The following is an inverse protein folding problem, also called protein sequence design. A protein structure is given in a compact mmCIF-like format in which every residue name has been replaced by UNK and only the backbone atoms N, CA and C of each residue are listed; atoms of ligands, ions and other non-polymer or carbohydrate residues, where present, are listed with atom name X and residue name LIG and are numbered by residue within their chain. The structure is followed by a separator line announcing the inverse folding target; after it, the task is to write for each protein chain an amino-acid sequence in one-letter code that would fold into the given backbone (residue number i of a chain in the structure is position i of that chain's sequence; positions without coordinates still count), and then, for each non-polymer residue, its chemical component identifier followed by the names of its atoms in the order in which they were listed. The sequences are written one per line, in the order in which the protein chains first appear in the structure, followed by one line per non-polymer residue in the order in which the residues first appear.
data_IF_888062346246
#
_entry.id   IF_888062346246
#
_cell.length_a   1.000
_cell.length_b   1.000
_cell.length_c   1.000
_cell.angle_alpha   90.00
_cell.angle_beta   90.00
_cell.angle_gamma   90.00
#
_symmetry.space_group_name_H-M   'P 1'
#
loop_
_entity.id
_entity.type
_entity.pdbx_description
1 polymer ?
#
# COMPACT_ATOMS: atom_id res chain seq x y z
N UNK A 1 1.98 18.84 6.41
CA UNK A 1 0.56 18.45 6.08
C UNK A 1 -0.50 18.72 7.81
N UNK A 2 -1.15 19.41 7.91
CA UNK A 2 -2.18 19.45 9.09
C UNK A 2 -3.52 19.86 9.04
N UNK A 3 -4.30 18.87 9.79
CA UNK A 3 -5.97 18.62 9.57
C UNK A 3 -5.84 17.70 10.99
N UNK A 4 -7.84 17.83 11.35
CA UNK A 4 -7.72 17.28 12.36
C UNK A 4 -8.07 15.86 11.67
N UNK A 5 -7.97 14.79 13.00
CA UNK A 5 -7.68 13.32 13.05
C UNK A 5 -9.57 12.68 13.88
N UNK A 6 -10.03 12.14 12.84
CA UNK A 6 -11.00 11.01 13.34
C UNK A 6 -10.77 9.81 12.56
N UNK A 7 -11.70 8.56 12.58
CA UNK A 7 -11.65 7.88 11.83
C UNK A 7 -12.68 7.58 10.86
N UNK A 8 -13.24 8.75 9.94
CA UNK A 8 -14.48 8.53 9.43
C UNK A 8 -15.78 8.18 9.96
N UNK A 9 -16.55 7.88 9.56
CA UNK A 9 -17.50 7.67 9.80
C UNK A 9 -18.30 6.13 10.30
N UNK A 10 -19.43 5.76 11.05
CA UNK A 10 -19.35 4.43 11.45
C UNK A 10 -20.86 3.95 10.81
N UNK A 11 -20.62 2.22 10.97
CA UNK A 11 -21.60 2.11 10.35
C UNK A 11 -23.04 1.46 11.72
N UNK A 12 -24.10 1.97 11.28
CA UNK A 12 -25.40 1.48 12.28
C UNK A 12 -25.70 0.44 11.75
N UNK A 13 -25.91 -0.85 12.43
CA UNK A 13 -26.70 -1.96 11.68
C UNK A 13 -25.98 -2.97 11.29
N UNK A 14 -24.41 -2.87 11.06
CA UNK A 14 -23.62 -3.32 10.02
C UNK A 14 -24.22 -2.25 8.56
N UNK A 15 -24.71 -0.95 8.58
CA UNK A 15 -25.25 -0.50 7.03
C UNK A 15 -24.54 1.01 7.26
N UNK A 16 -23.99 1.22 6.13
CA UNK A 16 -23.31 2.75 6.00
C UNK A 16 -24.50 3.60 5.77
N UNK A 17 -24.69 4.78 5.46
CA UNK A 17 -25.07 5.84 4.86
C UNK A 17 -26.25 6.49 6.23
N UNK A 18 -26.08 5.81 7.66
CA UNK A 18 -26.96 6.51 8.24
C UNK A 18 -26.85 8.19 9.07
N UNK A 19 -25.08 8.20 8.66
CA UNK A 19 -24.83 9.38 8.95
C UNK A 19 -24.07 9.76 7.45
N UNK A 20 -23.94 11.34 7.17
CA UNK A 20 -23.44 11.43 6.28
C UNK A 20 -21.85 11.38 6.28
N UNK A 21 -21.17 11.33 5.02
CA UNK A 21 -19.93 11.05 4.78
C UNK A 21 -18.89 11.85 5.40
N UNK A 22 -19.50 13.26 5.40
CA UNK A 22 -18.46 14.53 5.91
C UNK A 22 -18.72 14.61 7.35
N UNK A 23 -19.04 13.38 7.96
CA UNK A 23 -19.23 13.72 9.84
C UNK A 23 -18.57 13.59 10.57
N UNK A 24 -18.04 14.31 10.89
CA UNK A 24 -16.79 14.39 12.23
C UNK A 24 -17.32 14.26 13.65
N UNK A 25 -16.49 12.58 13.54
CA UNK A 25 -16.74 12.28 14.76
C UNK A 25 -16.01 12.54 15.73
N UNK A 26 -14.80 13.09 15.85
CA UNK A 26 -13.48 13.57 16.56
C UNK A 26 -14.11 14.38 17.22
N UNK A 27 -13.25 15.44 18.04
CA UNK A 27 -13.54 16.02 18.77
C UNK A 27 -12.39 17.95 18.18
N UNK A 28 -13.47 18.98 17.99
CA UNK A 28 -12.42 19.85 17.35
C UNK A 28 -11.75 20.78 18.29
N UNK A 29 -11.80 20.76 18.92
CA UNK A 29 -10.58 21.41 20.91
C UNK A 29 -9.60 20.10 20.60
N UNK A 30 -9.27 18.90 19.82
CA UNK A 30 -8.29 18.21 19.69
C UNK A 30 -6.97 19.33 18.70
N UNK A 31 -7.55 19.79 18.03
CA UNK A 31 -6.64 21.03 16.93
C UNK A 31 -6.66 19.65 16.07
N UNK A 32 -5.57 20.19 15.74
CA UNK A 32 -4.89 19.50 14.44
C UNK A 32 -3.70 18.12 14.54
N UNK A 33 -3.68 16.94 13.73
CA UNK A 33 -2.23 16.44 13.92
C UNK A 33 -1.27 16.74 12.66
N UNK A 34 -0.17 17.04 12.91
CA UNK A 34 0.36 17.38 11.76
C UNK A 34 1.50 16.18 11.56
N UNK A 35 1.25 15.86 9.96
CA UNK A 35 1.92 15.07 9.42
C UNK A 35 3.52 15.98 8.71
N UNK A 36 4.75 16.16 8.95
CA UNK A 36 5.92 15.69 8.40
C UNK A 36 6.79 14.98 7.51
N UNK A 37 7.10 15.11 6.37
CA UNK A 37 7.78 14.68 5.48
C UNK A 37 9.08 15.38 4.88
N UNK A 38 10.04 14.91 5.19
CA UNK A 38 10.91 15.63 4.12
C UNK A 38 12.01 14.41 3.59
N UNK A 39 12.23 13.89 2.10
CA UNK A 39 12.87 13.83 1.43
C UNK A 39 14.15 14.04 0.48
N UNK A 40 15.60 13.59 0.97
CA UNK A 40 16.57 13.83 -0.28
C UNK A 40 17.21 12.63 -0.95
N UNK A 41 17.74 13.23 -1.96
CA UNK A 41 17.95 11.66 -3.14
C UNK A 41 19.03 12.44 -3.60
N UNK A 42 20.14 11.66 -3.54
CA UNK A 42 21.36 11.81 -4.56
C UNK A 42 21.12 10.73 -5.48
N UNK A 43 21.62 10.71 -6.78
CA UNK A 43 21.54 10.03 -7.90
C UNK A 43 23.11 10.14 -8.40
N UNK A 44 23.45 9.27 -8.61
CA UNK A 44 25.49 9.16 -9.17
C UNK A 44 24.87 8.10 -10.58
N UNK A 45 25.08 8.69 -11.82
CA UNK A 45 25.37 7.48 -12.82
C UNK A 45 26.18 7.57 -13.74
N UNK A 46 26.94 6.89 -14.19
CA UNK A 46 28.17 6.58 -14.47
C UNK A 46 28.52 5.28 -16.14
N UNK A 47 28.52 5.52 -17.07
CA UNK A 47 28.66 4.94 -18.05
C UNK A 47 30.40 4.47 -18.52
N UNK A 48 30.95 3.39 -17.84
CA UNK A 48 32.04 3.14 -17.87
C UNK A 48 32.84 3.29 -19.32
N UNK A 49 31.50 2.48 -20.23
CA UNK A 49 31.99 2.22 -21.47
C UNK A 49 30.57 1.77 -22.42
N UNK A 50 30.54 1.50 -23.62
CA UNK A 50 29.23 0.78 -23.99
C UNK A 50 28.81 -0.53 -23.23
N UNK A 51 29.16 -1.38 -22.80
CA UNK A 51 28.71 -2.68 -22.15
C UNK A 51 28.28 -2.12 -20.44
N UNK A 52 28.91 -1.58 -20.10
CA UNK A 52 29.16 -0.85 -18.17
C UNK A 52 28.87 0.31 -17.53
N UNK A 53 28.18 0.55 -16.92
CA UNK A 53 27.52 1.62 -16.10
C UNK A 53 27.06 1.26 -14.77
N UNK A 54 27.28 1.97 -14.14
CA UNK A 54 27.45 1.78 -12.41
C UNK A 54 26.41 3.18 -12.16
N UNK A 55 25.74 2.72 -11.01
CA UNK A 55 24.34 3.76 -10.43
C UNK A 55 24.80 3.89 -8.84
N UNK A 56 24.82 4.35 -8.48
CA UNK A 56 24.71 4.70 -6.76
C UNK A 56 23.96 5.84 -6.35
N UNK A 57 23.51 5.05 -5.38
CA UNK A 57 21.95 6.10 -4.98
C UNK A 57 22.10 6.24 -3.50
N UNK A 58 21.88 7.46 -2.98
CA UNK A 58 21.96 7.89 -1.38
C UNK A 58 20.51 8.55 -1.19
N UNK A 59 19.74 7.98 -0.20
CA UNK A 59 18.25 8.70 -0.02
C UNK A 59 18.53 8.82 1.89
N UNK A 60 17.89 9.89 2.12
CA UNK A 60 17.69 10.48 3.26
C UNK A 60 15.77 10.44 3.72
N UNK A 61 15.59 10.43 4.55
CA UNK A 61 14.27 10.79 4.50
C UNK A 61 14.17 10.83 6.62
N UNK A 62 13.12 11.70 6.85
CA UNK A 62 12.69 12.00 8.00
C UNK A 62 11.28 12.08 8.18
N UNK A 63 10.21 11.29 8.88
CA UNK A 63 9.16 11.77 9.11
C UNK A 63 8.61 11.89 10.38
N UNK A 64 7.44 12.73 10.36
CA UNK A 64 7.03 13.01 12.06
C UNK A 64 5.20 13.09 11.53
N UNK A 65 4.89 12.55 12.81
CA UNK A 65 3.39 12.41 13.10
C UNK A 65 3.00 12.78 14.19
N UNK A 66 2.41 14.11 14.78
CA UNK A 66 1.92 14.61 16.11
C UNK A 66 0.93 15.42 16.22
N UNK A 67 0.22 15.25 17.35
CA UNK A 67 -1.04 15.65 17.58
C UNK A 67 -2.01 14.66 18.48
N UNK A 68 -3.22 15.17 18.97
CA UNK A 68 -4.30 14.73 19.70
C UNK A 68 -5.10 14.45 18.66
N UNK A 69 -5.73 13.12 19.34
CA UNK A 69 -6.96 12.72 18.03
C UNK A 69 -7.96 12.36 19.02
N UNK A 70 -9.41 12.19 18.67
CA UNK A 70 -10.53 12.03 19.45
C UNK A 70 -10.95 10.88 18.72
N UNK A 71 -10.75 9.26 18.69
CA UNK A 71 -11.25 8.55 17.73
C UNK A 71 -12.69 7.63 18.11
N UNK A 72 -13.26 7.15 17.13
CA UNK A 72 -14.83 5.84 17.53
C UNK A 72 -13.88 4.65 18.42
N UNK A 73 -14.17 4.39 19.32
CA UNK A 73 -13.81 2.96 20.14
C UNK A 73 -15.02 2.36 20.02
N UNK A 74 -16.81 2.44 19.94
CA UNK A 74 -17.42 1.39 20.03
C UNK A 74 -18.93 2.11 19.87
N UNK A 75 -19.64 1.86 19.04
CA UNK A 75 -21.15 2.05 19.14
C UNK A 75 -22.15 1.08 20.03
N UNK A 76 -22.93 2.12 20.66
CA UNK A 76 -24.02 1.29 21.56
C UNK A 76 -24.96 0.47 21.05
N UNK A 77 -25.64 -0.40 21.56
CA UNK A 77 -26.33 -1.03 20.96
C UNK A 77 -27.67 -0.29 20.82
N UNK A 78 -28.18 1.07 21.05
CA UNK A 78 -28.92 2.00 20.69
C UNK A 78 -28.73 2.54 19.64
N UNK A 79 -27.60 1.84 18.58
CA UNK A 79 -27.60 2.69 17.24
C UNK A 79 -27.51 3.86 17.48
N UNK A 80 -26.62 4.73 18.33
CA UNK A 80 -26.76 6.23 18.64
C UNK A 80 -25.50 6.13 19.16
N UNK A 81 -25.37 6.40 20.35
CA UNK A 81 -24.42 6.54 21.39
C UNK A 81 -22.89 6.25 21.32
N UNK A 82 -22.04 6.83 20.26
CA UNK A 82 -20.38 6.10 20.22
C UNK A 82 -19.95 6.92 21.42
N UNK A 83 -19.10 5.60 21.74
CA UNK A 83 -17.48 6.03 22.30
C UNK A 83 -17.16 6.02 21.84
N UNK A 84 -15.90 6.98 22.35
CA UNK A 84 -14.58 7.50 21.74
C UNK A 84 -13.37 7.39 22.71
N UNK A 85 -12.25 7.26 22.15
CA UNK A 85 -11.08 6.87 23.35
C UNK A 85 -10.45 8.94 22.57
N UNK A 86 -9.64 9.37 23.74
CA UNK A 86 -8.76 10.12 22.96
C UNK A 86 -7.20 9.51 23.09
N UNK A 87 -6.68 10.23 22.13
CA UNK A 87 -4.94 9.76 21.69
C UNK A 87 -3.94 10.69 21.74
N UNK A 88 -3.29 10.82 22.22
CA UNK A 88 -1.94 11.90 21.90
C UNK A 88 -0.54 10.68 20.97
N UNK A 89 0.04 11.69 19.90
CA UNK A 89 0.74 10.84 19.11
C UNK A 89 2.41 11.60 19.05
N UNK A 90 3.50 11.48 19.13
CA UNK A 90 4.64 11.72 18.57
C UNK A 90 5.25 10.43 18.15
N UNK A 91 5.52 10.34 17.10
CA UNK A 91 5.93 9.50 16.12
C UNK A 91 6.94 10.19 15.22
N UNK A 92 8.05 10.01 15.18
CA UNK A 92 9.26 10.64 14.83
C UNK A 92 10.27 9.03 13.72
N UNK A 93 10.39 9.25 12.44
CA UNK A 93 11.25 8.51 12.19
C UNK A 93 12.68 9.02 11.19
N UNK A 94 13.35 8.41 11.10
CA UNK A 94 14.48 8.93 10.34
C UNK A 94 15.18 7.26 9.53
N UNK A 95 15.76 7.66 7.73
CA UNK A 95 16.06 6.45 7.34
C UNK A 95 17.33 7.14 6.42
N UNK A 96 18.54 6.15 6.49
CA UNK A 96 19.13 6.52 5.26
C UNK A 96 19.11 5.15 4.69
N UNK A 97 19.17 4.98 3.00
CA UNK A 97 19.76 4.32 2.45
C UNK A 97 20.82 4.68 1.39
N UNK A 98 21.90 3.83 1.25
CA UNK A 98 22.68 3.66 0.24
C UNK A 98 22.93 2.70 -0.61
N UNK A 99 22.59 2.45 -2.19
CA UNK A 99 22.19 1.53 -2.91
C UNK A 99 24.01 1.73 -3.81
N UNK A 100 24.73 0.80 -4.30
CA UNK A 100 25.65 1.01 -5.13
C UNK A 100 24.94 0.03 -6.50
N UNK A 101 25.29 -0.21 -7.38
CA UNK A 101 24.69 -0.96 -8.31
C UNK A 101 25.78 -0.79 -9.67
N UNK A 102 26.42 -2.33 -10.48
CA UNK A 102 27.35 -2.06 -11.01
C UNK A 102 26.67 -3.36 -12.42
N UNK A 103 25.89 -2.78 -13.82
CA UNK A 103 25.13 -3.47 -14.17
C UNK A 103 25.99 -3.66 -15.95
N UNK A 104 26.44 -4.96 -16.32
CA UNK A 104 26.69 -4.56 -17.74
C UNK A 104 26.55 -5.98 -18.61
N UNK A 105 27.13 -6.07 -20.04
CA UNK A 105 26.90 -6.78 -21.08
C UNK A 105 27.91 -7.67 -21.21
N UNK A 106 28.11 -8.88 -20.59
CA UNK A 106 29.29 -9.74 -21.31
C UNK A 106 28.64 -10.90 -21.61
N UNK A 107 29.75 -10.89 -23.05
CA UNK A 107 30.02 -11.61 -24.03
C UNK A 107 30.99 -13.05 -24.15
N UNK A 108 30.38 -14.25 -24.17
CA UNK A 108 31.43 -15.18 -23.57
C UNK A 108 31.22 -16.29 -24.02
N UNK A 109 31.24 -17.21 -24.59
CA UNK A 109 30.82 -18.73 -25.23
C UNK A 109 29.71 -18.42 -26.15
N UNK A 110 29.37 -17.37 -27.18
CA UNK A 110 28.70 -17.32 -27.55
C UNK A 110 27.48 -16.95 -27.11
N UNK A 111 27.33 -16.61 -25.84
CA UNK A 111 25.85 -16.03 -25.41
C UNK A 111 26.40 -14.36 -25.13
N UNK A 112 25.12 -14.00 -25.03
CA UNK A 112 25.33 -12.94 -24.12
C UNK A 112 23.90 -12.47 -23.10
N UNK A 113 24.97 -12.30 -21.86
CA UNK A 113 24.52 -12.10 -20.77
C UNK A 113 24.24 -10.29 -20.05
N UNK A 114 23.24 -10.02 -19.27
CA UNK A 114 22.96 -8.94 -18.63
C UNK A 114 23.40 -8.98 -17.00
N UNK A 115 24.28 -9.07 -16.29
CA UNK A 115 24.55 -8.85 -15.15
C UNK A 115 24.15 -7.87 -14.56
N UNK A 116 24.24 -8.05 -13.28
CA UNK A 116 23.64 -6.78 -12.41
C UNK A 116 24.64 -6.74 -11.20
N UNK A 117 24.88 -6.95 -10.35
CA UNK A 117 25.78 -6.82 -9.27
C UNK A 117 25.38 -5.86 -8.42
N UNK A 118 25.12 -5.66 -6.88
CA UNK A 118 24.73 -4.66 -6.15
C UNK A 118 24.71 -4.80 -4.87
N UNK A 119 25.04 -3.65 -3.66
CA UNK A 119 24.90 -3.55 -2.84
C UNK A 119 23.99 -2.56 -2.29
N UNK A 120 23.52 -3.06 -0.90
CA UNK A 120 22.76 -2.12 -0.45
C UNK A 120 23.14 -1.83 1.16
N UNK A 121 22.80 -1.02 1.73
CA UNK A 121 22.50 -0.85 2.91
C UNK A 121 21.91 0.66 3.82
N UNK A 122 21.25 -0.19 4.48
CA UNK A 122 19.83 0.68 5.32
C UNK A 122 20.13 0.93 6.14
N UNK A 123 19.32 2.04 7.29
CA UNK A 123 19.56 2.63 8.34
C UNK A 123 17.95 3.24 8.84
N UNK A 124 17.38 2.57 10.01
CA UNK A 124 16.12 3.65 10.03
C UNK A 124 16.34 3.61 11.62
N UNK A 125 15.48 4.49 11.93
CA UNK A 125 14.91 4.91 13.81
C UNK A 125 13.63 4.76 13.37
N UNK A 126 12.97 4.91 14.59
CA UNK A 126 11.96 5.48 15.01
C UNK A 126 11.62 5.36 16.14
N UNK A 127 11.36 6.81 16.55
CA UNK A 127 10.78 7.14 18.04
C UNK A 127 9.02 7.39 18.30
N UNK A 128 8.05 6.09 18.97
CA UNK A 128 6.97 6.04 18.79
C UNK A 128 6.51 6.41 20.50
N UNK A 129 5.91 8.07 20.24
CA UNK A 129 5.29 7.59 21.93
C UNK A 129 3.30 7.87 21.34
N UNK A 130 2.64 6.69 22.28
CA UNK A 130 1.12 7.26 22.15
C UNK A 130 0.46 7.28 23.39
N UNK A 131 -0.38 8.67 24.23
CA UNK A 131 -0.50 8.44 25.29
C UNK A 131 -2.03 7.76 24.82
N UNK A 132 -3.33 7.14 25.78
CA UNK A 132 -4.53 7.04 25.33
C UNK A 132 -5.15 7.19 26.53
N UNK A 133 -6.50 7.65 26.91
CA UNK A 133 -7.29 7.79 27.59
C UNK A 133 -9.18 6.62 27.29
N UNK A 134 -9.07 5.75 27.31
CA UNK A 134 -10.12 4.58 26.86
C UNK A 134 -11.38 5.23 28.40
N UNK A 135 -12.50 5.22 27.35
CA UNK A 135 -13.74 5.53 27.62
C UNK A 135 -14.06 4.44 28.90
N UNK A 136 -14.93 4.94 30.17
CA UNK A 136 -15.21 3.90 31.45
C UNK A 136 -16.60 3.97 31.02
N UNK A 137 -17.56 3.07 31.46
CA UNK A 137 -19.07 3.37 32.52
C UNK A 137 -19.18 4.10 33.02
N UNK A 138 -18.36 4.49 33.82
CA UNK A 138 -18.24 5.79 34.89
C UNK A 138 -18.17 7.06 34.53
N UNK A 139 -17.09 6.89 33.58
CA UNK A 139 -16.77 8.61 32.82
C UNK A 139 -16.78 7.99 31.58
N UNK A 140 -17.75 8.16 31.00
CA UNK A 140 -18.30 8.08 29.31
C UNK A 140 -17.63 9.34 28.78
N UNK A 141 -17.03 8.94 27.64
CA UNK A 141 -16.68 9.86 26.49
C UNK A 141 -17.40 9.60 25.29
N UNK A 142 -18.15 10.02 25.03
CA UNK A 142 -18.95 9.66 24.24
C UNK A 142 -19.94 10.82 23.40
N UNK A 143 -20.57 10.51 21.85
CA UNK A 143 -21.10 11.40 21.43
C UNK A 143 -22.05 10.92 20.74
N UNK A 144 -22.89 11.75 20.63
CA UNK A 144 -24.39 10.81 19.38
C UNK A 144 -24.10 11.34 18.21
N UNK A 145 -24.12 10.31 17.29
CA UNK A 145 -23.98 10.21 16.02
C UNK A 145 -24.39 10.96 14.83
N UNK A 146 -25.91 11.22 15.75
CA UNK A 146 -27.23 11.78 15.04
C UNK A 146 -27.41 13.70 15.47
N UNK A 147 -27.06 13.89 16.71
CA UNK A 147 -27.45 14.78 16.88
C UNK A 147 -25.70 15.44 17.75
N UNK A 148 -25.11 15.63 16.93
CA UNK A 148 -23.06 16.16 17.93
C UNK A 148 -23.58 17.06 18.92
N UNK A 149 -22.74 16.70 19.89
CA UNK A 149 -22.55 18.21 20.93
C UNK A 149 -21.18 17.95 21.53
N UNK A 150 -20.64 18.50 20.50
CA UNK A 150 -18.71 19.07 21.26
C UNK A 150 -18.63 19.86 22.18
N UNK A 151 -17.22 19.64 22.49
CA UNK A 151 -16.49 20.74 23.83
C UNK A 151 -17.11 20.04 25.36
N UNK A 152 -17.08 18.72 24.95
CA UNK A 152 -17.22 18.03 26.41
C UNK A 152 -16.02 17.86 27.03
N UNK A 153 -15.51 17.53 28.43
CA UNK A 153 -14.11 17.44 29.24
C UNK A 153 -13.56 16.57 28.75
N UNK A 154 -12.58 16.65 28.18
CA UNK A 154 -11.55 15.74 27.83
C UNK A 154 -10.68 14.85 28.67
N UNK A 155 -10.62 13.79 27.99
CA UNK A 155 -10.09 12.61 29.27
C UNK A 155 -8.47 12.83 29.11
N UNK A 156 -7.71 12.67 30.11
CA UNK A 156 -6.10 13.16 29.85
C UNK A 156 -6.08 11.47 29.64
N UNK A 157 -5.10 11.71 28.17
CA UNK A 157 -4.12 10.28 28.04
C UNK A 157 -3.37 9.72 28.98
N UNK A 158 -3.17 8.44 29.15
CA UNK A 158 -1.92 7.80 30.07
C UNK A 158 -1.50 7.09 28.56
N UNK A 159 0.61 6.93 29.52
CA UNK A 159 1.22 5.94 28.51
C UNK A 159 0.27 4.53 27.70
N UNK A 160 0.55 4.77 26.36
CA UNK A 160 -0.05 3.23 25.79
C UNK A 160 1.25 2.70 25.12
N UNK A 161 1.81 3.19 24.41
CA UNK A 161 3.28 3.12 23.65
C UNK A 161 4.27 4.04 24.02
N UNK A 162 5.21 3.36 24.01
CA UNK A 162 6.28 4.44 24.68
C UNK A 162 7.77 3.76 23.82
N UNK A 163 7.88 3.59 22.73
CA UNK A 163 9.01 2.83 22.07
C UNK A 163 10.22 3.58 21.47
N UNK A 164 11.44 2.91 21.34
CA UNK A 164 12.31 2.96 20.64
C UNK A 164 13.20 2.25 19.82
N UNK A 165 12.72 2.30 18.17
CA UNK A 165 13.31 1.17 16.93
C UNK A 165 14.73 1.45 16.62
N UNK A 166 15.39 0.86 16.35
CA UNK A 166 16.73 0.80 15.06
C UNK A 166 16.43 -0.64 14.46
N UNK A 167 17.06 -0.01 13.12
CA UNK A 167 16.76 -1.12 12.17
C UNK A 167 18.16 -0.98 11.28
N UNK A 168 19.05 -1.81 11.19
CA UNK A 168 19.87 -2.19 10.24
C UNK A 168 19.93 -3.20 8.84
N UNK A 169 20.36 -2.90 7.63
CA UNK A 169 19.89 -3.80 6.61
C UNK A 169 21.35 -3.86 5.75
N UNK A 170 21.81 -4.69 5.56
CA UNK A 170 22.95 -4.39 4.27
C UNK A 170 22.84 -6.05 3.29
N UNK A 171 22.76 -6.16 2.44
CA UNK A 171 22.31 -6.74 1.28
C UNK A 171 23.27 -6.52 0.55
N UNK A 172 23.66 -7.86 -0.20
CA UNK A 172 24.25 -8.11 -1.44
C UNK A 172 23.52 -8.95 -2.83
N UNK A 173 23.62 -8.53 -3.58
CA UNK A 173 22.40 -9.38 -4.92
C UNK A 173 23.14 -9.53 -5.61
N UNK A 174 22.52 -10.21 -6.78
CA UNK A 174 22.95 -10.65 -8.53
C UNK A 174 22.32 -11.28 -8.87
N UNK A 175 22.40 -10.16 -10.23
CA UNK A 175 21.17 -11.43 -10.70
C UNK A 175 22.21 -11.24 -12.62
N UNK A 176 22.00 -12.22 -13.16
CA UNK A 176 22.05 -12.48 -14.45
C UNK A 176 20.67 -12.59 -15.58
N UNK A 177 20.87 -12.35 -16.53
CA UNK A 177 19.68 -12.78 -17.77
C UNK A 177 20.53 -13.24 -18.93
N UNK A 178 20.44 -14.43 -19.27
CA UNK A 178 21.16 -14.54 -20.36
C UNK A 178 19.93 -14.84 -21.49
N UNK A 179 20.88 -14.58 -22.43
CA UNK A 179 20.23 -14.33 -24.04
C UNK A 179 20.61 -15.57 -24.61
N UNK A 180 19.45 -16.69 -24.58
CA UNK A 180 19.58 -18.23 -26.01
C UNK A 180 18.94 -18.23 -26.68
N UNK A 181 19.65 -17.69 -27.99
CA UNK A 181 18.87 -17.10 -29.07
C UNK A 181 18.33 -16.06 -29.30
N UNK A 182 17.35 -15.94 -30.51
CA UNK A 182 16.96 -14.62 -30.21
C UNK A 182 15.38 -14.51 -29.48
N UNK A 183 14.74 -16.28 -29.55
CA UNK A 183 13.40 -16.26 -28.70
C UNK A 183 13.80 -16.21 -27.18
N UNK A 184 14.63 -16.63 -26.04
CA UNK A 184 14.77 -16.95 -25.09
C UNK A 184 15.55 -16.04 -24.42
N UNK A 185 15.30 -16.03 -23.20
CA UNK A 185 15.85 -15.32 -21.68
C UNK A 185 15.53 -15.73 -20.51
N UNK A 186 16.59 -16.03 -20.03
CA UNK A 186 16.47 -16.93 -18.63
C UNK A 186 17.44 -15.97 -17.71
N UNK A 187 16.86 -15.60 -16.56
CA UNK A 187 16.79 -14.73 -15.55
C UNK A 187 17.40 -15.66 -14.21
N UNK A 188 18.46 -15.83 -13.57
CA UNK A 188 18.32 -16.12 -12.14
C UNK A 188 18.80 -14.64 -11.75
N UNK A 189 18.66 -14.51 -10.36
CA UNK A 189 19.22 -13.65 -9.26
C UNK A 189 19.13 -13.99 -7.75
N UNK A 190 19.96 -13.56 -6.88
CA UNK A 190 20.34 -14.34 -5.36
C UNK A 190 20.57 -12.91 -4.79
N UNK A 191 19.45 -12.57 -3.12
CA UNK A 191 20.05 -11.44 -2.74
C UNK A 191 20.37 -12.05 -1.23
N UNK A 192 21.26 -12.04 -0.79
CA UNK A 192 21.41 -12.24 0.36
C UNK A 192 21.21 -10.90 1.62
N UNK A 193 20.58 -10.59 2.28
CA UNK A 193 20.29 -9.76 3.69
C UNK A 193 21.09 -10.51 5.11
N UNK A 194 21.39 -9.40 5.60
CA UNK A 194 21.85 -9.45 6.79
C UNK A 194 21.25 -7.80 7.60
N UNK A 195 20.47 -8.79 8.60
CA UNK A 195 19.38 -7.31 9.68
C UNK A 195 19.30 -7.61 11.00
N UNK A 196 19.77 -6.73 11.54
CA UNK A 196 19.62 -6.04 12.67
C UNK A 196 18.56 -5.32 12.95
N UNK A 197 17.79 -6.11 13.82
CA UNK A 197 16.82 -5.33 15.23
C UNK A 197 16.53 -4.89 16.28
N UNK A 198 16.59 -3.55 17.26
CA UNK A 198 16.20 -3.47 18.39
C UNK A 198 15.14 -2.97 18.56
N UNK A 199 14.11 -3.22 19.71
CA UNK A 199 13.25 -2.38 19.81
C UNK A 199 13.32 -2.47 21.26
N UNK A 200 13.30 -1.52 21.88
CA UNK A 200 13.42 -0.72 23.38
C UNK A 200 11.61 -0.06 23.85
N UNK A 201 11.18 -1.08 24.64
CA UNK A 201 9.94 -0.48 25.25
C UNK A 201 10.46 -0.13 26.77
N UNK A 202 9.90 1.49 26.57
CA UNK A 202 10.62 2.33 27.70
C UNK A 202 9.31 2.07 28.26
N UNK A 203 7.92 1.36 28.42
CA UNK A 203 7.02 1.54 29.44
C UNK A 203 7.42 0.05 30.46
N UNK A 204 7.86 -0.97 30.28
CA UNK A 204 8.27 -2.26 30.51
C UNK A 204 9.70 -2.11 30.86
N UNK A 205 10.31 -1.47 30.34
CA UNK A 205 12.27 -1.33 30.31
C UNK A 205 12.85 -3.06 29.89
N UNK A 206 11.95 -2.84 28.54
CA UNK A 206 12.63 -4.02 27.99
C UNK A 206 13.20 -4.30 27.14
N UNK A 207 14.08 -4.58 26.20
CA UNK A 207 14.75 -4.73 24.70
C UNK A 207 14.51 -5.76 24.06
N UNK A 208 13.91 -5.93 22.71
CA UNK A 208 13.79 -7.25 21.80
C UNK A 208 15.22 -7.14 20.99
N UNK A 209 15.79 -7.80 20.96
CA UNK A 209 16.82 -7.70 19.49
C UNK A 209 16.26 -9.09 18.12
N UNK A 210 17.22 -9.05 17.37
CA UNK A 210 17.15 -9.84 15.77
C UNK A 210 18.07 -9.73 15.63
N UNK A 211 18.64 -10.63 14.82
CA UNK A 211 19.65 -10.54 13.66
C UNK A 211 19.42 -11.53 12.86
N UNK A 212 18.24 -11.39 12.29
CA UNK A 212 17.96 -12.91 10.98
C UNK A 212 18.76 -12.54 9.71
N UNK A 213 19.41 -13.76 9.11
CA UNK A 213 19.85 -13.32 7.70
C UNK A 213 19.24 -14.06 7.01
N UNK A 214 18.88 -14.05 5.52
CA UNK A 214 17.94 -14.09 4.44
C UNK A 214 18.95 -14.29 3.22
N UNK A 215 18.13 -15.14 2.58
CA UNK A 215 18.52 -15.58 0.85
C UNK A 215 17.10 -15.60 0.09
N UNK A 216 17.06 -14.52 -0.45
CA UNK A 216 15.92 -14.79 -1.69
C UNK A 216 16.51 -14.69 -2.92
N UNK A 217 16.01 -16.12 -3.73
CA UNK A 217 16.61 -16.12 -4.85
C UNK A 217 15.18 -15.47 -5.89
N UNK A 218 15.32 -15.79 -7.01
CA UNK A 218 14.62 -15.33 -7.70
C UNK A 218 14.89 -16.53 -9.38
N UNK A 219 13.90 -16.99 -10.17
CA UNK A 219 14.05 -17.14 -11.19
C UNK A 219 12.83 -16.87 -12.53
N UNK A 220 13.71 -16.45 -13.81
CA UNK A 220 12.47 -16.13 -14.79
C UNK A 220 12.86 -17.03 -15.99
N UNK A 221 11.93 -17.05 -16.64
CA UNK A 221 11.85 -17.57 -18.28
C UNK A 221 11.21 -16.73 -19.01
N UNK A 222 11.69 -16.29 -20.40
CA UNK A 222 10.45 -15.02 -21.20
C UNK A 222 10.99 -16.03 -22.40
N UNK A 223 9.79 -16.36 -23.27
CA UNK A 223 10.11 -16.88 -24.68
C UNK A 223 9.16 -15.66 -25.63
N UNK A 224 10.21 -15.34 -26.53
CA UNK A 224 9.34 -14.33 -27.87
C UNK A 224 9.29 -15.40 -28.50
N UNK A 225 7.68 -15.57 -29.04
CA UNK A 225 7.70 -16.47 -30.41
C UNK A 225 7.75 -15.57 -31.81
N UNK A 226 7.13 -14.10 -31.51
CA UNK A 226 6.82 -13.44 -32.50
C UNK A 226 7.50 -12.11 -32.35
N UNK A 227 7.37 -11.03 -33.03
CA UNK A 227 7.64 -9.92 -32.64
C UNK A 227 6.34 -9.01 -32.25
N UNK A 228 6.84 -8.56 -31.40
CA UNK A 228 5.43 -8.11 -30.04
C UNK A 228 5.19 -9.02 -29.08
N UNK A 229 5.74 -10.31 -28.93
CA UNK A 229 4.48 -11.14 -28.43
C UNK A 229 6.06 -11.18 -27.40
N UNK A 230 5.70 -12.01 -25.88
CA UNK A 230 6.31 -12.31 -24.78
C UNK A 230 5.42 -12.90 -23.96
N UNK A 231 5.79 -14.58 -23.98
CA UNK A 231 5.60 -15.21 -22.69
C UNK A 231 6.84 -15.38 -21.50
N UNK A 232 6.26 -15.35 -20.55
CA UNK A 232 7.03 -15.37 -19.54
C UNK A 232 6.59 -15.85 -18.12
N UNK A 233 7.37 -16.85 -17.35
CA UNK A 233 7.16 -17.20 -16.23
C UNK A 233 8.06 -16.56 -15.32
N UNK A 234 7.99 -16.27 -13.77
CA UNK A 234 9.09 -16.29 -12.84
C UNK A 234 8.59 -17.01 -11.64
N UNK A 235 9.38 -16.76 -10.54
CA UNK A 235 9.08 -17.24 -9.63
C UNK A 235 9.93 -16.88 -8.41
N UNK A 236 10.04 -16.84 -7.30
CA UNK A 236 10.86 -15.91 -6.32
C UNK A 236 10.79 -16.31 -5.02
N UNK A 237 11.25 -15.51 -4.03
CA UNK A 237 11.22 -15.68 -2.37
C UNK A 237 11.55 -14.32 -2.14
N UNK A 238 11.15 -13.53 -0.83
CA UNK A 238 11.20 -12.80 -0.28
C UNK A 238 11.27 -12.77 1.16
N UNK A 239 11.78 -11.67 1.79
CA UNK A 239 11.11 -11.91 3.07
C UNK A 239 10.77 -11.09 3.99
N UNK A 240 10.65 -10.42 4.89
CA UNK A 240 10.40 -9.21 6.17
C UNK A 240 10.43 -9.74 7.70
N UNK A 241 11.19 -9.14 8.19
CA UNK A 241 11.39 -8.59 9.36
C UNK A 241 10.05 -8.57 10.14
N UNK A 242 9.52 -9.20 11.19
CA UNK A 242 8.60 -9.14 12.28
C UNK A 242 9.24 -8.23 13.36
N UNK A 243 8.24 -7.10 13.55
CA UNK A 243 8.68 -6.76 14.93
C UNK A 243 8.35 -6.62 16.12
N UNK A 244 8.75 -6.42 17.32
CA UNK A 244 8.36 -7.20 18.83
C UNK A 244 8.83 -8.77 18.61
N UNK A 245 7.95 -9.23 20.17
CA UNK A 245 8.44 -10.38 20.67
C UNK A 245 7.35 -10.97 20.96
N UNK A 246 7.28 -12.44 21.48
CA UNK A 246 6.30 -13.42 21.82
C UNK A 246 6.22 -13.21 23.47
N UNK A 247 5.04 -13.99 24.03
CA UNK A 247 5.05 -13.83 25.83
C UNK A 247 6.09 -14.12 26.19
N UNK A 248 7.19 -14.72 26.31
CA UNK A 248 8.55 -15.46 26.38
C UNK A 248 9.87 -14.25 26.14
N UNK A 249 9.49 -13.21 25.51
CA UNK A 249 10.12 -12.19 25.08
C UNK A 249 11.01 -12.71 23.94
N UNK A 250 10.77 -14.10 23.23
CA UNK A 250 12.04 -13.93 22.10
C UNK A 250 10.85 -13.60 20.69
N UNK A 251 11.97 -12.76 19.95
CA UNK A 251 12.11 -11.70 18.79
C UNK A 251 10.99 -12.96 18.08
N UNK A 252 10.10 -12.30 16.85
CA UNK A 252 9.31 -13.39 16.32
C UNK A 252 10.25 -13.55 14.55
N UNK A 253 9.89 -14.82 14.59
CA UNK A 253 10.40 -14.92 13.08
C UNK A 253 9.87 -14.77 12.05
N UNK A 254 10.84 -13.74 10.84
CA UNK A 254 10.46 -12.78 9.71
C UNK A 254 9.57 -13.56 8.74
N UNK A 255 8.44 -12.93 8.24
CA UNK A 255 7.35 -12.77 7.41
C UNK A 255 8.44 -13.88 6.29
N UNK A 256 7.92 -14.44 5.35
CA UNK A 256 8.37 -15.50 4.08
C UNK A 256 7.23 -15.04 3.38
N UNK A 257 7.63 -14.75 2.20
CA UNK A 257 6.49 -14.61 0.95
C UNK A 257 7.36 -15.63 -0.19
N UNK A 258 6.34 -16.50 -0.89
CA UNK A 258 6.63 -17.40 -2.48
C UNK A 258 5.56 -16.38 -2.87
N UNK A 259 6.10 -16.53 -4.20
CA UNK A 259 5.23 -15.99 -5.75
C UNK A 259 6.13 -16.93 -6.76
N UNK A 260 4.85 -16.76 -7.57
CA UNK A 260 4.97 -17.57 -9.03
C UNK A 260 4.06 -16.61 -9.42
N UNK A 261 4.21 -16.54 -10.95
CA UNK A 261 3.37 -15.76 -12.00
C UNK A 261 3.88 -15.86 -13.39
N UNK A 262 3.04 -16.22 -13.80
CA UNK A 262 2.97 -17.10 -15.49
C UNK A 262 2.08 -15.80 -16.11
N UNK A 263 2.77 -14.93 -17.41
CA UNK A 263 2.16 -14.15 -17.99
C UNK A 263 2.65 -14.42 -19.42
N UNK A 264 1.98 -13.08 -20.35
CA UNK A 264 1.98 -12.94 -21.78
C UNK A 264 2.08 -11.32 -21.84
N UNK A 265 2.93 -10.67 -22.46
CA UNK A 265 2.88 -9.63 -22.91
C UNK A 265 2.84 -8.99 -24.63
N UNK A 266 1.80 -8.14 -25.24
CA UNK A 266 2.13 -8.23 -26.11
C UNK A 266 1.85 -6.40 -26.99
N UNK A 267 2.41 -6.28 -27.28
CA UNK A 267 3.09 -4.49 -28.38
C UNK A 267 2.80 -4.74 -29.38
N UNK A 268 2.16 -3.98 -30.01
CA UNK A 268 2.09 -3.61 -31.60
C UNK A 268 3.13 -3.20 -32.19
N UNK A 269 3.10 -3.39 -33.42
CA UNK A 269 4.01 -3.16 -34.07
C UNK A 269 4.63 -1.76 -34.55
N UNK A 270 4.03 -0.72 -33.81
CA UNK A 270 4.39 0.56 -34.21
C UNK A 270 4.77 0.89 -32.54
N UNK A 271 5.01 0.14 -31.36
CA UNK A 271 5.30 0.12 -30.07
C UNK A 271 4.41 1.27 -29.25
N UNK A 272 3.10 1.48 -29.96
CA UNK A 272 2.24 2.51 -29.07
C UNK A 272 1.13 2.03 -28.12
N UNK A 273 0.86 0.85 -28.28
CA UNK A 273 -0.17 0.09 -27.69
C UNK A 273 0.51 -1.33 -27.22
N UNK A 274 0.34 -1.09 -25.76
CA UNK A 274 0.88 -2.89 -25.47
C UNK A 274 -0.59 -3.00 -24.51
N UNK A 275 -0.18 -4.31 -24.22
CA UNK A 275 -1.24 -5.07 -23.54
C UNK A 275 -0.75 -6.61 -22.66
N UNK A 276 -0.96 -6.57 -21.04
CA UNK A 276 -0.27 -7.62 -20.35
C UNK A 276 -1.89 -8.47 -19.78
N UNK A 277 -0.86 -9.45 -19.55
CA UNK A 277 -1.83 -10.36 -18.68
C UNK A 277 -1.11 -11.46 -17.80
N UNK A 278 -1.31 -11.64 -16.88
CA UNK A 278 -0.75 -12.33 -15.44
C UNK A 278 -1.77 -13.07 -14.81
N UNK A 279 -0.84 -14.37 -14.37
CA UNK A 279 -1.51 -15.06 -13.38
C UNK A 279 -0.71 -15.18 -12.54
N UNK A 280 -1.01 -15.13 -11.28
CA UNK A 280 -0.22 -14.97 -9.73
C UNK A 280 -0.81 -15.81 -8.80
N UNK A 281 0.23 -16.52 -8.11
CA UNK A 281 -0.39 -17.08 -6.44
C UNK A 281 1.13 -16.79 -5.59
N UNK A 282 0.47 -15.83 -4.87
CA UNK A 282 1.69 -15.54 -3.56
C UNK A 282 0.81 -15.84 -2.42
N UNK A 283 2.25 -16.51 -1.65
CA UNK A 283 1.96 -17.51 -0.31
C UNK A 283 2.61 -16.42 0.63
N UNK A 284 2.26 -16.05 1.63
CA UNK A 284 2.86 -15.24 3.10
C UNK A 284 3.04 -16.41 4.26
N UNK A 285 3.94 -16.23 4.61
CA UNK A 285 4.41 -17.15 6.35
C UNK A 285 4.75 -16.45 7.08
N UNK A 286 4.18 -16.98 8.39
CA UNK A 286 4.35 -16.49 9.66
C UNK A 286 4.06 -14.84 9.52
N UNK A 287 3.30 -14.70 9.50
CA UNK A 287 2.41 -12.89 9.85
C UNK A 287 2.06 -13.31 11.10
N UNK A 288 1.78 -12.33 12.10
CA UNK A 288 1.57 -11.87 12.95
C UNK A 288 0.54 -12.05 13.58
N UNK A 289 -0.41 -13.45 14.27
CA UNK A 289 -1.72 -13.58 14.83
C UNK A 289 -2.10 -14.16 16.12
N UNK A 290 -2.56 -13.46 16.70
CA UNK A 290 -2.89 -14.01 18.10
C UNK A 290 -2.33 -14.92 19.38
N UNK A 291 -1.65 -14.96 20.06
CA UNK A 291 -1.47 -16.12 20.78
C UNK A 291 -2.40 -16.65 21.38
N UNK A 292 -2.82 -17.63 20.98
CA UNK A 292 -4.20 -18.16 21.72
C UNK A 292 -3.87 -18.61 23.20
N UNK A 293 -2.38 -18.94 23.60
CA UNK A 293 -2.56 -18.73 24.99
C UNK A 293 -2.08 -18.08 26.03
N UNK A 294 -1.18 -16.88 25.51
CA UNK A 294 -1.21 -15.56 26.37
C UNK A 294 -1.71 -14.78 25.79
N UNK A 295 -3.05 -14.19 26.06
CA UNK A 295 -3.69 -12.92 25.79
C UNK A 295 -3.06 -11.95 26.12
N UNK A 296 -3.08 -11.23 24.73
CA UNK A 296 -2.71 -9.37 24.32
C UNK A 296 -1.03 -9.68 23.76
N UNK A 297 -0.74 -11.37 23.39
CA UNK A 297 0.39 -11.61 23.08
C UNK A 297 0.59 -11.75 21.50
N UNK A 298 0.86 -11.94 20.36
CA UNK A 298 1.38 -12.97 19.16
C UNK A 298 1.90 -13.64 19.11
N UNK A 299 1.85 -14.41 18.14
CA UNK A 299 3.03 -15.71 18.03
C UNK A 299 2.99 -15.37 16.05
N UNK A 300 4.08 -15.81 15.77
CA UNK A 300 4.56 -15.55 13.99
C UNK A 300 4.12 -16.86 13.12
N UNK A 301 2.85 -17.42 13.48
CA UNK A 301 1.48 -18.76 13.22
C UNK A 301 1.23 -18.35 11.49
N UNK A 302 0.60 -16.90 11.49
CA UNK A 302 -0.26 -16.80 10.32
C UNK A 302 0.28 -17.03 8.29
N UNK A 303 -0.79 -17.60 7.66
CA UNK A 303 -0.92 -17.12 6.59
C UNK A 303 -1.35 -16.90 5.59
N UNK A 304 -1.42 -16.56 4.63
CA UNK A 304 -2.26 -15.92 3.59
C UNK A 304 -1.34 -16.24 2.40
N UNK A 305 -2.98 -16.29 1.52
CA UNK A 305 -2.50 -16.55 -0.18
C UNK A 305 -3.14 -15.66 -0.59
N UNK A 306 -2.98 -15.38 -1.96
CA UNK A 306 -3.19 -14.14 -3.16
C UNK A 306 -3.08 -15.03 -4.16
N UNK A 307 -4.32 -15.37 -5.43
CA UNK A 307 -3.99 -16.10 -6.39
C UNK A 307 -5.09 -15.19 -7.48
N UNK A 308 -4.56 -14.64 -8.75
CA UNK A 308 -5.55 -13.60 -9.67
C UNK A 308 -4.94 -14.02 -10.83
N UNK A 309 -5.79 -13.19 -11.77
CA UNK A 309 -5.33 -12.45 -13.06
C UNK A 309 -5.36 -10.48 -13.36
N UNK A 310 -4.70 -10.42 -13.12
CA UNK A 310 -4.17 -9.48 -13.81
C UNK A 310 -4.68 -9.54 -15.14
N UNK A 311 -4.87 -7.73 -16.05
CA UNK A 311 -5.07 -7.75 -17.37
C UNK A 311 -4.81 -5.93 -17.62
N UNK A 312 -3.75 -5.98 -18.55
CA UNK A 312 -3.79 -4.09 -18.81
C UNK A 312 -3.44 -4.05 -19.79
N UNK A 313 -3.96 -2.74 -20.38
CA UNK A 313 -3.97 -2.06 -21.79
C UNK A 313 -3.35 -0.51 -21.49
N UNK A 314 -2.42 -0.05 -22.01
CA UNK A 314 -1.71 0.69 -22.32
C UNK A 314 -0.96 1.40 -23.17
N UNK A 315 -1.93 2.60 -24.01
CA UNK A 315 -1.40 3.08 -25.21
C UNK A 315 -2.40 3.62 -26.24
N UNK A 316 -1.78 3.89 -27.14
CA UNK A 316 -2.70 5.14 -28.55
C UNK A 316 -3.24 3.75 -29.18
N UNK A 317 -4.58 3.36 -29.14
CA UNK A 317 -5.58 2.85 -30.08
C UNK A 317 -5.83 3.56 -31.76
N UNK A 318 -5.82 4.47 -32.02
CA UNK A 318 -5.64 5.21 -33.10
C UNK A 318 -4.54 6.67 -32.64
N UNK A 319 -4.68 7.43 -33.96
CA UNK A 319 -3.77 8.44 -33.95
C UNK A 319 -4.08 9.55 -32.65
N UNK A 320 -5.18 9.79 -32.54
CA UNK A 320 -6.19 10.62 -31.58
C UNK A 320 -6.11 10.02 -30.44
N UNK A 321 -6.88 8.64 -30.56
CA UNK A 321 -7.36 8.07 -29.04
C UNK A 321 -6.07 7.42 -28.35
N UNK A 322 -5.77 7.48 -26.73
CA UNK A 322 -5.24 6.90 -25.89
C UNK A 322 -5.94 6.21 -24.73
N UNK A 323 -5.48 4.78 -24.71
CA UNK A 323 -6.48 4.20 -23.83
C UNK A 323 -5.58 3.82 -22.34
N UNK A 324 -5.97 3.81 -21.41
CA UNK A 324 -5.47 3.34 -19.87
C UNK A 324 -6.72 2.11 -19.62
N UNK A 325 -6.31 1.02 -19.31
CA UNK A 325 -7.28 0.02 -18.67
C UNK A 325 -6.83 -1.06 -18.05
N UNK A 326 -7.12 -1.57 -16.57
CA UNK A 326 -6.64 -2.18 -15.84
C UNK A 326 -7.90 -3.01 -14.96
N UNK A 327 -7.85 -4.31 -15.04
CA UNK A 327 -8.56 -5.66 -14.41
C UNK A 327 -7.92 -6.19 -13.65
N UNK A 328 -8.63 -6.46 -12.22
CA UNK A 328 -7.85 -7.14 -11.85
C UNK A 328 -8.79 -8.57 -10.93
N UNK A 329 -8.93 -9.46 -10.83
CA UNK A 329 -9.42 -10.64 -10.18
C UNK A 329 -8.48 -11.38 -9.09
N UNK A 330 -8.69 -11.19 -7.86
CA UNK A 330 -8.26 -11.55 -6.75
C UNK A 330 -8.47 -12.17 -6.03
N UNK A 331 -8.42 -13.43 -5.57
CA UNK A 331 -8.37 -14.32 -4.37
C UNK A 331 -7.97 -14.25 -3.45
N UNK A 332 -7.83 -13.46 -1.98
CA UNK A 332 -7.15 -13.55 -1.15
C UNK A 332 -7.42 -14.18 0.19
N UNK A 333 -6.88 -14.93 0.74
CA UNK A 333 -7.34 -15.91 1.97
C UNK A 333 -6.82 -16.22 2.51
N UNK A 334 -7.10 -15.85 4.51
CA UNK A 334 -6.83 -16.68 5.17
C UNK A 334 -6.41 -18.16 5.07
N UNK A 335 -5.15 -18.81 4.96
CA UNK A 335 -5.16 -19.83 5.09
C UNK A 335 -4.62 -20.74 6.25
N UNK A 336 -3.90 -19.92 7.12
CA UNK A 336 -3.74 -20.22 8.90
C UNK A 336 -3.75 -18.87 10.00
N UNK A 337 -4.17 -19.09 10.51
CA UNK A 337 -4.21 -17.89 11.52
C UNK A 337 -5.08 -18.68 13.20
N UNK A 338 -4.96 -18.11 14.15
CA UNK A 338 -5.20 -18.45 15.68
C UNK A 338 -6.97 -17.63 16.02
N UNK A 339 -6.75 -16.55 15.32
CA UNK A 339 -7.80 -15.93 15.87
C UNK A 339 -8.96 -15.58 14.81
N UNK A 340 -8.43 -15.17 13.54
CA UNK A 340 -8.93 -15.40 12.70
C UNK A 340 -9.55 -15.97 11.81
N UNK A 341 -10.97 -15.83 11.03
CA UNK A 341 -11.33 -17.10 9.97
C UNK A 341 -10.75 -17.54 8.91
N UNK A 342 -9.84 -18.59 8.82
CA UNK A 342 -9.50 -19.42 7.97
C UNK A 342 -10.30 -19.81 6.86
N UNK A 343 -10.17 -19.87 5.58
CA UNK A 343 -10.71 -19.40 4.20
C UNK A 343 -11.50 -18.05 4.33
N UNK A 344 -11.68 -17.31 5.27
CA UNK A 344 -12.24 -15.88 5.17
C UNK A 344 -11.31 -15.08 4.24
N UNK A 345 -11.77 -13.76 4.30
CA UNK A 345 -10.89 -13.02 3.18
C UNK A 345 -10.49 -11.53 4.14
N UNK A 346 -9.11 -11.30 3.62
CA UNK A 346 -8.62 -9.71 4.05
C UNK A 346 -9.26 -8.85 3.99
N UNK A 347 -9.13 -7.95 4.99
CA UNK A 347 -9.69 -6.71 5.07
C UNK A 347 -9.20 -5.87 3.65
N UNK A 348 -10.54 -5.09 3.42
CA UNK A 348 -10.58 -4.00 1.99
C UNK A 348 -9.61 -5.09 0.54
N UNK A 349 -9.89 -5.54 0.84
CA UNK A 349 -9.37 -6.76 -0.29
C UNK A 349 -10.29 -6.77 -1.33
N UNK A 350 -10.57 -6.42 -2.85
CA UNK A 350 -12.05 -6.70 -3.22
C UNK A 350 -11.22 -8.17 -4.20
N UNK A 351 -12.78 -8.44 -4.21
CA UNK A 351 -12.28 -9.69 -5.47
C UNK A 351 -12.14 -9.45 -7.07
N UNK A 352 -12.47 -8.37 -7.03
CA UNK A 352 -12.87 -7.54 -8.36
C UNK A 352 -12.55 -6.26 -8.26
N UNK A 353 -11.49 -5.38 -8.88
CA UNK A 353 -11.51 -3.96 -9.49
C UNK A 353 -11.02 -3.91 -10.74
N UNK A 354 -11.05 -2.83 -10.86
CA UNK A 354 -10.54 -2.23 -12.15
C UNK A 354 -10.53 -0.93 -12.60
N UNK A 355 -10.30 -0.39 -13.61
CA UNK A 355 -10.02 1.00 -14.65
C UNK A 355 -9.53 0.81 -15.75
N UNK A 356 -10.83 2.06 -15.97
CA UNK A 356 -10.68 2.68 -18.06
C UNK A 356 -10.56 3.90 -17.73
N UNK A 357 -9.38 4.95 -18.41
CA UNK A 357 -9.99 5.88 -18.98
C UNK A 357 -9.23 5.87 -20.41
N UNK A 358 -10.16 6.70 -21.75
CA UNK A 358 -9.56 7.05 -22.50
C UNK A 358 -9.65 8.21 -23.08
N UNK A 359 -9.01 8.97 -23.98
CA UNK A 359 -8.15 10.89 -24.01
C UNK A 359 -8.03 10.34 -25.17
N UNK A 360 -9.56 11.73 -25.74
CA UNK A 360 -8.96 11.83 -27.34
C UNK A 360 -8.16 13.16 -27.00
N UNK A 361 -7.15 12.80 -27.93
CA UNK A 361 -5.62 13.98 -28.40
C UNK A 361 -5.83 14.77 -29.82
N UNK A 362 -6.01 16.21 -30.09
CA UNK A 362 -5.85 16.30 -31.17
C UNK A 362 -5.27 17.87 -31.39
N UNK A 363 -4.84 18.53 -32.44
CA UNK A 363 -4.43 19.76 -32.55
C UNK A 363 -5.25 20.96 -33.38
N UNK A 364 -5.46 22.09 -32.87
CA UNK A 364 -6.04 22.94 -33.72
C UNK A 364 -5.23 23.31 -34.60
N UNK A 365 -5.96 24.46 -36.00
CA UNK A 365 -5.18 24.92 -36.67
C UNK A 365 -4.24 25.75 -36.56
N UNK A 366 -4.04 26.20 -35.40
CA UNK A 366 -2.82 27.11 -35.54
C UNK A 366 -2.05 26.42 -34.08
N UNK A 367 -2.05 24.81 -34.34
CA UNK A 367 -0.90 24.13 -34.33
C UNK A 367 -1.14 23.48 -32.41
N UNK A 368 -2.00 24.87 -31.81
CA UNK A 368 -2.32 24.15 -30.10
C UNK A 368 -2.55 22.90 -30.13
N UNK A 369 -2.46 21.95 -29.37
CA UNK A 369 -2.74 20.90 -28.47
C UNK A 369 -3.52 20.37 -27.62
N UNK A 370 -4.91 19.95 -27.73
CA UNK A 370 -6.09 19.68 -26.12
C UNK A 370 -5.92 18.12 -26.59
N UNK A 371 -6.66 17.36 -25.00
CA UNK A 371 -7.27 16.84 -25.22
C UNK A 371 -8.41 16.71 -24.06
N UNK A 372 -9.59 15.80 -24.38
CA UNK A 372 -10.61 15.58 -23.51
C UNK A 372 -10.90 14.04 -23.82
N UNK A 373 -10.83 13.69 -22.07
CA UNK A 373 -11.20 12.27 -21.82
C UNK A 373 -11.98 11.95 -20.65
N UNK A 374 -12.08 11.06 -20.39
CA UNK A 374 -13.35 10.40 -19.17
C UNK A 374 -12.31 9.08 -18.78
N UNK A 375 -12.77 8.23 -17.62
CA UNK A 375 -12.59 7.02 -17.08
C UNK A 375 -13.84 6.83 -16.38
N UNK A 376 -13.55 5.87 -16.00
CA UNK A 376 -14.77 4.81 -15.14
C UNK A 376 -13.54 4.02 -13.81
N UNK A 377 -13.72 3.77 -12.77
CA UNK A 377 -12.80 3.13 -11.88
C UNK A 377 -13.91 2.09 -11.07
N UNK A 378 -14.01 1.04 -10.71
CA UNK A 378 -15.20 0.40 -10.36
C UNK A 378 -14.00 -0.41 -9.21
N UNK A 379 -14.64 -0.76 -7.61
CA UNK A 379 -14.46 -1.33 -6.84
C UNK A 379 -15.18 -2.05 -6.44
N UNK A 380 -15.01 -3.37 -6.26
CA UNK A 380 -15.74 -4.85 -5.93
C UNK A 380 -16.50 -4.57 -4.20
N UNK A 381 -16.96 -5.40 -4.24
CA UNK A 381 -17.81 -5.20 -2.49
C UNK A 381 -16.12 -6.07 -1.88
N UNK A 382 -15.85 -5.62 -0.41
CA UNK A 382 -14.76 -5.80 0.33
C UNK A 382 -14.99 -6.34 1.65
N UNK A 383 -14.25 -6.73 2.62
CA UNK A 383 -14.75 -7.13 4.03
C UNK A 383 -13.74 -5.76 4.48
N UNK A 384 -15.31 -5.33 5.28
CA UNK A 384 -14.70 -3.52 6.04
C UNK A 384 -14.43 -3.92 7.53
N UNK A 385 -14.52 -5.08 8.21
CA UNK A 385 -14.23 -5.66 9.42
C UNK A 385 -13.72 -7.15 9.36
N UNK A 386 -12.22 -7.57 9.85
CA UNK A 386 -12.04 -8.89 9.67
C UNK A 386 -12.38 -9.48 10.76
N UNK A 387 -13.15 -11.34 10.36
CA UNK A 387 -13.55 -11.62 10.81
C UNK A 387 -13.21 -12.96 11.90
N UNK A 388 -13.37 -13.16 12.82
CA UNK A 388 -12.58 -14.19 13.98
C UNK A 388 -13.28 -15.57 13.66
N UNK A 389 -13.13 -16.60 13.76
CA UNK A 389 -13.10 -17.85 13.60
C UNK A 389 -14.42 -18.25 14.79
N UNK A 390 -14.26 -17.59 16.15
CA UNK A 390 -16.00 -17.46 16.78
C UNK A 390 -16.55 -16.85 16.24
N UNK A 391 -16.79 -15.79 15.79
CA UNK A 391 -17.89 -15.54 15.06
C UNK A 391 -18.28 -15.99 13.54
N UNK A 392 -17.49 -16.37 13.19
CA UNK A 392 -18.20 -17.34 11.79
C UNK A 392 -18.45 -18.36 11.97
N UNK A 393 -17.96 -19.33 13.81
CA UNK A 393 -18.89 -20.33 13.61
C UNK A 393 -20.24 -20.02 14.26
N UNK A 394 -20.17 -19.05 14.86
CA UNK A 394 -21.54 -18.30 15.60
C UNK A 394 -22.73 -17.79 14.33
N UNK A 395 -22.07 -17.80 13.27
CA UNK A 395 -23.00 -17.31 12.36
C UNK A 395 -23.06 -15.63 12.34
N UNK A 396 -21.90 -14.76 12.80
CA UNK A 396 -22.23 -13.65 12.84
C UNK A 396 -22.07 -13.28 11.60
N UNK A 397 -23.23 -12.45 10.74
CA UNK A 397 -22.64 -11.57 9.58
C UNK A 397 -21.61 -11.14 9.55
N UNK A 398 -20.69 -10.84 8.21
CA UNK A 398 -19.79 -10.55 8.16
C UNK A 398 -19.95 -8.81 7.70
N UNK A 399 -19.27 -7.64 8.31
CA UNK A 399 -19.30 -6.31 7.65
C UNK A 399 -18.76 -6.39 6.52
N UNK A 400 -19.72 -5.96 5.65
CA UNK A 400 -18.68 -5.42 4.29
C UNK A 400 -19.20 -3.85 3.79
N UNK A 401 -17.74 -3.45 3.18
CA UNK A 401 -17.67 -2.63 2.31
C UNK A 401 -18.53 -2.36 0.84
N UNK A 402 -19.63 -2.19 0.82
CA UNK A 402 -20.27 -1.59 -0.68
C UNK A 402 -19.62 -1.71 -1.89
N UNK A 403 -19.76 -2.35 -3.10
CA UNK A 403 -19.04 -2.10 -4.26
C UNK A 403 -19.36 -0.89 -4.71
N UNK A 404 -18.35 -0.02 -5.85
CA UNK A 404 -18.70 1.47 -6.10
C UNK A 404 -18.13 1.63 -7.25
N UNK A 405 -18.89 2.42 -8.03
CA UNK A 405 -18.03 3.10 -9.67
C UNK A 405 -18.26 4.17 -9.50
N UNK A 406 -16.85 5.21 -9.41
CA UNK A 406 -16.71 6.52 -9.41
C UNK A 406 -16.68 6.62 -11.37
N UNK A 407 -16.75 7.56 -11.90
CA UNK A 407 -16.39 8.56 -12.76
C UNK A 407 -15.37 10.16 -12.74
N UNK A 408 -14.47 9.81 -13.69
CA UNK A 408 -13.52 10.95 -13.83
C UNK A 408 -13.67 11.74 -15.44
N UNK A 409 -13.46 12.80 -15.51
CA UNK A 409 -13.33 13.47 -16.85
C UNK A 409 -12.14 14.55 -16.52
N UNK A 410 -11.50 14.58 -17.74
CA UNK A 410 -9.90 15.16 -17.83
C UNK A 410 -10.18 16.05 -19.24
N UNK A 411 -9.44 16.89 -19.13
CA UNK A 411 -9.39 17.86 -20.18
C UNK A 411 -8.07 18.57 -19.45
N UNK A 412 -6.93 18.86 -20.83
CA UNK A 412 -6.14 19.96 -21.09
C UNK A 412 -6.40 20.62 -22.38
N UNK A 413 -5.12 21.68 -22.52
CA UNK A 413 -5.00 22.37 -23.41
C UNK A 413 -3.45 23.14 -23.61
N UNK A 414 -2.88 22.82 -24.57
CA UNK A 414 -1.08 23.26 -24.26
C UNK A 414 -1.29 24.14 -25.19
N UNK A 415 -1.55 25.71 -25.36
CA UNK A 415 -1.43 26.89 -25.25
C UNK A 415 -0.32 27.25 -25.86
N UNK A 416 0.82 26.76 -25.99
CA UNK A 416 2.30 27.21 -26.23
C UNK A 416 3.41 25.84 -25.90
N UNK A 417 4.69 25.75 -26.04
CA UNK A 417 5.47 24.82 -25.17
C UNK A 417 5.60 24.92 -23.98
N UNK A 418 5.73 26.04 -23.75
CA UNK A 418 5.50 26.29 -22.25
C UNK A 418 4.59 26.18 -21.66
N UNK A 419 3.26 26.21 -22.12
CA UNK A 419 2.06 26.77 -21.25
C UNK A 419 0.99 25.59 -21.15
N UNK A 420 0.51 24.51 -20.54
CA UNK A 420 -0.15 23.97 -20.25
C UNK A 420 -0.99 23.79 -18.97
N UNK A 421 -2.93 24.21 -19.56
CA UNK A 421 -3.86 23.81 -18.97
C UNK A 421 -4.38 22.83 -18.90
N UNK A 422 -4.89 22.72 -17.49
CA UNK A 422 -5.59 21.21 -17.00
C UNK A 422 -6.61 21.26 -16.65
N UNK A 423 -7.84 20.47 -16.14
CA UNK A 423 -9.38 20.55 -15.55
C UNK A 423 -8.86 19.05 -15.28
N UNK A 424 -9.20 18.82 -14.16
CA UNK A 424 -9.48 17.46 -13.71
C UNK A 424 -11.11 17.68 -13.01
N UNK A 425 -11.76 16.45 -13.57
CA UNK A 425 -13.21 16.35 -12.02
C UNK A 425 -13.41 14.54 -11.90
N UNK A 426 -12.77 14.46 -10.59
CA UNK A 426 -13.04 13.46 -10.33
C UNK A 426 -14.38 12.87 -8.97
N UNK A 427 -14.57 11.91 -9.53
CA UNK A 427 -16.25 11.90 -8.76
C UNK A 427 -17.31 12.50 -9.31
N UNK A 428 -17.01 12.63 -10.92
CA UNK A 428 -18.05 13.31 -11.60
C UNK A 428 -19.23 13.44 -10.83
N UNK A 429 -19.92 11.94 -10.43
CA UNK A 429 -21.43 11.99 -10.30
C UNK A 429 -21.59 11.97 -9.31
N UNK A 430 -21.09 12.78 -8.29
CA UNK A 430 -20.78 13.15 -6.49
C UNK A 430 -21.03 11.60 -5.99
N UNK A 431 -20.49 10.53 -6.37
CA UNK A 431 -21.07 9.28 -5.53
C UNK A 431 -20.70 9.23 -4.13
N UNK A 432 -21.54 8.57 -3.27
CA UNK A 432 -20.43 8.92 -1.56
C UNK A 432 -20.37 7.19 -2.39
N UNK A 433 -19.19 7.22 -1.31
CA UNK A 433 -18.53 5.66 -1.52
C UNK A 433 -17.71 5.34 -0.46
N UNK A 434 -16.74 4.39 -0.25
CA UNK A 434 -15.98 4.05 1.29
C UNK A 434 -14.78 3.75 0.86
N UNK A 435 -13.65 4.09 0.88
CA UNK A 435 -12.53 3.63 0.25
C UNK A 435 -11.61 2.47 1.38
N UNK A 436 -12.24 2.55 2.28
CA UNK A 436 -11.53 1.78 3.16
C UNK A 436 -12.09 1.32 4.48
N UNK A 437 -11.85 0.49 5.40
CA UNK A 437 -11.83 0.29 6.86
C UNK A 437 -11.36 -0.55 7.61
N UNK A 438 -11.25 -0.18 8.97
CA UNK A 438 -10.57 -0.64 10.00
C UNK A 438 -11.82 -1.62 10.73
N UNK A 439 -12.71 -1.06 11.08
CA UNK A 439 -14.01 -1.82 12.18
C UNK A 439 -15.17 -1.10 11.33
N UNK A 440 -16.30 -1.86 12.04
CA UNK A 440 -17.63 -0.65 11.96
C UNK A 440 -17.70 0.61 11.83
N UNK A 441 -16.67 0.95 13.31
CA UNK A 441 -16.87 2.36 13.75
C UNK A 441 -15.81 2.80 12.84
N UNK A 442 -14.88 2.46 11.95
CA UNK A 442 -14.06 3.17 11.77
C UNK A 442 -13.58 3.26 10.19
N UNK A 443 -14.87 4.06 9.51
CA UNK A 443 -14.86 3.54 8.11
C UNK A 443 -14.20 5.27 7.21
N UNK A 444 -13.60 5.29 6.28
CA UNK A 444 -13.45 6.18 5.62
C UNK A 444 -13.96 6.18 4.05
N UNK A 445 -14.65 7.56 4.32
CA UNK A 445 -15.61 8.35 3.35
C UNK A 445 -14.54 8.39 2.07
N UNK A 446 -14.87 7.87 0.85
CA UNK A 446 -14.15 8.32 -0.56
C UNK A 446 -14.26 9.91 -0.39
N UNK A 447 -13.30 10.83 -1.31
CA UNK A 447 -13.49 12.52 -1.67
C UNK A 447 -14.60 12.42 -2.39
N UNK A 448 -15.83 13.01 -2.37
CA UNK A 448 -16.63 13.64 -3.25
C UNK A 448 -16.18 14.45 -4.58
N UNK A 449 -17.19 14.75 -5.25
CA UNK A 449 -16.61 15.29 -6.59
C UNK A 449 -15.75 17.24 -6.05
N UNK A 450 -14.69 16.11 -6.84
CA UNK A 450 -13.47 17.23 -6.51
C UNK A 450 -13.09 17.94 -7.72
N UNK A 451 -13.18 19.43 -8.03
CA UNK A 451 -12.82 20.32 -9.46
C UNK A 451 -11.53 20.61 -9.22
N UNK A 452 -9.91 20.40 -9.88
CA UNK A 452 -9.17 20.69 -10.15
C UNK A 452 -8.78 21.70 -11.43
N UNK A 453 -8.50 22.76 -11.48
CA UNK A 453 -7.85 23.70 -12.39
C UNK A 453 -6.60 23.54 -12.36
N UNK A 454 -4.93 23.41 -12.85
CA UNK A 454 -4.01 23.62 -13.36
C UNK A 454 -3.50 24.63 -14.13
N UNK A 455 -2.46 25.39 -13.94
CA UNK A 455 -1.40 26.05 -14.81
C UNK A 455 -0.24 25.46 -14.33
N UNK A 456 0.47 25.00 -15.51
CA UNK A 456 1.82 24.44 -15.57
C UNK A 456 2.36 25.66 -16.93
N UNK A 457 3.67 25.88 -16.15
CA UNK A 457 4.30 27.09 -16.61
C UNK A 457 5.77 26.53 -16.84
N UNK A 458 6.78 26.46 -17.72
CA UNK A 458 7.98 26.22 -17.72
C UNK A 458 8.62 27.76 -18.26
N UNK A 459 9.82 27.96 -17.55
CA UNK A 459 10.66 28.89 -17.91
C UNK A 459 12.19 28.67 -18.71
#
# INVERSE_FOLDING_TARGET
HATPLDRGVVAVNNRLGAVPASRFLGEPADGDVTVTNQTHQLVLSHEWNADWRSRTGLSYRETGLKGYSTEASALQADGRTLRRQRRYRDFQSDDVALQAELQGTVRAGGLEQEVLVGVESYRFHMDSLMLRANPSASAPYAIDIFNRVYGQAQPTPGRNTDTYEKQRNTALYVQDTVKLGEQWRVMAGLRADNYDQSLQNRITATTTQQSPSAVSPRLGVSWLPSAGWTVYANAGKSFRPNTGSDAAGKAFDPENARAFELGAKWESADQRLGATAALFDITKRNVLTSDPVNSGFSVAAGEVRSRGLELDVAGRLTANWRLNASLVFNDVEITRDNTLEVGGRLLNVPKVNGSVLAVYEDALANGQRYGVGGGVTYMGKRLGQARTQAEANAGTAAFDLPSYTTAKLLAYWRLSPTINLTLDVDNLFDKVHYTSSYSRVWVTPGALRTVTVGLQAKF
#
